data_IF_111406098634
#
_entry.id   IF_111406098634
#
_cell.length_a   1.000
_cell.length_b   1.000
_cell.length_c   1.000
_cell.angle_alpha   90.00
_cell.angle_beta   90.00
_cell.angle_gamma   90.00
#
_symmetry.space_group_name_H-M   'P 1'
#
loop_
_entity.id
_entity.type
_entity.pdbx_description
1 polymer ?
#
# COMPACT_ATOMS: atom_id res chain seq x y z
N UNK A 1 0.32 24.12 23.50
CA UNK A 1 0.52 24.28 21.82
C UNK A 1 0.87 22.37 22.02
N UNK A 2 -0.02 21.68 20.59
CA UNK A 2 0.02 20.38 20.77
C UNK A 2 1.17 20.42 20.25
N UNK A 3 1.90 18.75 20.61
CA UNK A 3 3.01 18.43 19.88
C UNK A 3 2.78 17.75 18.20
N UNK A 4 3.53 18.01 17.53
CA UNK A 4 3.28 17.40 16.09
C UNK A 4 4.29 16.31 16.00
N UNK A 5 3.40 15.40 14.71
CA UNK A 5 4.59 14.14 14.37
C UNK A 5 4.53 14.53 12.78
N UNK A 6 6.11 15.01 12.78
CA UNK A 6 6.83 14.72 11.59
C UNK A 6 8.15 14.12 11.03
N UNK A 7 8.88 14.62 10.06
CA UNK A 7 9.88 13.86 9.31
C UNK A 7 11.29 14.92 9.38
N UNK A 8 12.10 14.30 9.65
CA UNK A 8 13.69 14.78 9.25
C UNK A 8 13.85 14.84 7.80
N UNK A 9 14.35 16.16 7.42
CA UNK A 9 14.61 15.96 5.68
C UNK A 9 15.88 16.09 5.83
N UNK A 10 16.62 16.17 4.40
CA UNK A 10 17.70 15.96 4.74
C UNK A 10 18.71 16.96 4.59
N UNK A 11 17.92 18.13 4.54
CA UNK A 11 18.63 19.67 5.10
C UNK A 11 18.40 19.38 6.84
N UNK A 12 18.27 18.83 7.36
CA UNK A 12 17.70 18.74 9.04
C UNK A 12 16.69 19.19 9.51
N UNK A 13 15.71 20.26 8.59
CA UNK A 13 14.71 20.64 9.09
C UNK A 13 13.68 19.96 9.43
N UNK A 14 12.67 20.10 10.13
CA UNK A 14 11.13 19.38 10.75
C UNK A 14 10.57 19.89 9.52
N UNK A 15 9.64 18.76 8.93
CA UNK A 15 8.68 18.89 8.28
C UNK A 15 7.48 18.15 9.17
N UNK A 16 6.43 18.74 9.96
CA UNK A 16 5.14 18.48 10.42
C UNK A 16 4.05 17.89 9.73
N UNK A 17 3.95 16.69 9.85
CA UNK A 17 3.13 16.04 8.79
C UNK A 17 1.49 15.83 9.35
N UNK A 18 1.72 15.67 11.07
CA UNK A 18 0.19 15.25 11.60
C UNK A 18 0.08 16.38 13.00
N UNK A 19 -0.68 16.14 13.62
CA UNK A 19 -0.57 17.01 15.31
C UNK A 19 -1.49 15.68 15.68
N UNK A 20 -0.98 16.07 17.15
CA UNK A 20 -0.79 15.06 17.75
C UNK A 20 -2.47 14.65 18.07
N UNK A 21 -3.18 15.31 18.22
CA UNK A 21 -5.01 15.37 18.23
C UNK A 21 -5.43 15.01 17.17
N UNK A 22 -5.11 14.71 16.03
CA UNK A 22 -5.26 14.29 14.43
C UNK A 22 -5.40 13.16 14.51
N UNK A 23 -6.91 12.82 14.42
CA UNK A 23 -7.17 11.11 14.18
C UNK A 23 -7.52 10.94 12.39
N UNK A 24 -6.72 10.03 12.02
CA UNK A 24 -7.06 9.75 10.30
C UNK A 24 -5.63 9.82 9.82
N UNK A 25 -5.48 9.78 8.39
CA UNK A 25 -4.26 9.17 7.42
C UNK A 25 -4.06 10.42 6.97
N UNK A 26 -2.48 10.57 6.78
CA UNK A 26 -2.04 11.49 5.40
C UNK A 26 -1.10 10.70 4.91
N UNK A 27 -1.04 11.39 3.09
CA UNK A 27 -0.03 11.07 2.57
C UNK A 27 0.72 11.90 2.25
N UNK A 28 1.80 11.48 1.87
CA UNK A 28 2.99 12.83 1.48
C UNK A 28 3.97 12.10 0.86
N UNK A 29 4.34 12.59 -0.13
CA UNK A 29 5.24 11.70 -1.25
C UNK A 29 6.65 12.68 -0.91
N UNK A 30 7.45 12.04 -1.02
CA UNK A 30 9.22 12.22 -0.49
C UNK A 30 9.46 11.98 -1.61
N UNK A 31 11.22 12.16 -1.86
CA UNK A 31 11.64 11.95 -2.72
C UNK A 31 13.63 11.83 -2.65
N UNK A 32 14.41 11.65 -3.57
CA UNK A 32 15.93 11.33 -2.84
C UNK A 32 16.61 12.84 -3.08
N UNK A 33 17.26 12.89 -1.72
CA UNK A 33 18.64 13.89 -1.52
C UNK A 33 19.66 14.29 -2.49
N UNK A 34 20.05 13.05 -3.40
CA UNK A 34 21.34 12.48 -3.67
C UNK A 34 20.82 11.99 -5.52
N UNK A 35 21.83 11.98 -6.04
CA UNK A 35 22.06 11.41 -7.47
C UNK A 35 22.10 9.92 -7.27
N UNK A 36 21.66 8.69 -7.82
CA UNK A 36 21.50 7.58 -8.14
C UNK A 36 21.51 7.13 -6.54
N UNK A 37 20.86 7.77 -5.71
CA UNK A 37 20.86 7.30 -4.17
C UNK A 37 19.50 5.74 -3.96
N UNK A 38 20.36 4.64 -3.92
CA UNK A 38 19.95 3.34 -3.92
C UNK A 38 19.05 3.23 -2.69
N UNK A 39 18.66 3.72 -1.22
CA UNK A 39 18.56 3.86 -0.25
C UNK A 39 18.15 5.02 0.20
N UNK A 40 16.96 5.33 1.15
CA UNK A 40 16.18 6.07 1.56
C UNK A 40 16.10 5.60 3.37
N UNK A 41 16.37 6.84 4.15
CA UNK A 41 16.21 6.83 5.34
C UNK A 41 15.25 7.86 5.84
N UNK A 42 14.11 7.17 6.26
CA UNK A 42 13.09 8.45 6.59
C UNK A 42 12.78 8.69 8.65
N UNK A 43 13.41 9.75 9.22
CA UNK A 43 13.38 9.59 10.92
C UNK A 43 12.06 10.19 11.26
N UNK A 44 10.74 9.71 12.07
CA UNK A 44 10.00 9.84 12.75
C UNK A 44 10.22 10.56 13.60
N UNK A 45 10.23 11.92 13.89
CA UNK A 45 9.72 13.02 15.21
C UNK A 45 8.76 12.81 15.85
N UNK A 46 8.33 13.36 17.07
CA UNK A 46 7.50 13.98 17.62
C UNK A 46 8.07 15.15 18.62
N UNK A 47 7.38 16.12 18.19
CA UNK A 47 7.97 17.50 18.47
C UNK A 47 7.03 19.17 18.21
N UNK A 48 7.56 19.88 18.91
CA UNK A 48 6.68 21.03 18.31
C UNK A 48 8.21 21.86 17.55
N UNK A 49 7.15 23.03 16.88
CA UNK A 49 8.39 23.67 15.84
C UNK A 49 9.62 24.26 15.99
N UNK A 50 9.40 24.64 17.91
CA UNK A 50 10.14 25.43 18.61
C UNK A 50 11.00 24.52 19.97
N UNK A 51 9.93 23.24 19.67
CA UNK A 51 10.20 22.68 20.98
C UNK A 51 11.43 21.32 20.94
N UNK A 52 11.58 20.24 22.05
CA UNK A 52 12.22 19.35 21.92
C UNK A 52 12.05 18.50 20.49
N UNK A 53 12.62 17.74 20.04
CA UNK A 53 12.22 16.51 19.16
C UNK A 53 12.35 15.38 19.77
N UNK A 54 11.37 14.32 20.24
CA UNK A 54 11.66 13.06 20.70
C UNK A 54 11.56 11.56 19.12
N UNK A 55 12.49 11.37 19.06
CA UNK A 55 12.71 10.08 18.29
C UNK A 55 11.37 9.01 18.55
N UNK A 56 11.03 8.81 17.05
CA UNK A 56 9.99 7.73 17.14
C UNK A 56 10.26 6.73 16.76
N UNK A 57 10.90 6.76 15.68
CA UNK A 57 11.45 5.35 14.69
C UNK A 57 12.12 5.82 13.47
N UNK A 58 12.44 4.72 12.66
CA UNK A 58 12.74 5.22 11.36
C UNK A 58 12.31 3.89 10.60
N UNK A 59 12.19 4.28 9.21
CA UNK A 59 12.00 3.45 7.79
C UNK A 59 13.25 3.22 7.17
N UNK A 60 13.27 2.57 6.96
CA UNK A 60 14.52 2.16 5.44
C UNK A 60 13.91 2.11 3.87
N UNK A 61 13.58 2.33 3.12
CA UNK A 61 13.67 1.97 1.58
C UNK A 61 14.97 1.79 1.04
N UNK A 62 14.81 0.16 0.95
CA UNK A 62 16.32 -0.42 0.08
C UNK A 62 15.87 -0.48 -1.82
N UNK A 63 17.15 -0.65 -2.18
CA UNK A 63 16.81 -1.00 -3.81
C UNK A 63 16.25 -0.26 -4.50
N UNK A 64 16.14 1.05 -4.04
CA UNK A 64 15.31 2.17 -5.28
C UNK A 64 16.53 2.41 -6.64
N UNK A 65 15.59 2.55 -7.89
CA UNK A 65 16.33 2.40 -9.01
C UNK A 65 17.49 3.75 -9.03
N UNK A 66 18.67 3.23 -9.90
CA UNK A 66 19.78 4.64 -9.81
C UNK A 66 19.14 5.52 -10.69
N UNK A 67 18.59 7.34 -9.89
CA UNK A 67 17.77 8.01 -10.53
C UNK A 67 18.70 9.24 -10.35
N UNK A 68 18.78 10.34 -10.66
CA UNK A 68 18.61 11.52 -10.74
C UNK A 68 18.20 12.20 -9.19
N UNK A 69 18.58 12.84 -8.41
CA UNK A 69 18.02 13.32 -7.21
C UNK A 69 16.80 14.17 -7.71
N UNK A 70 15.70 13.70 -6.60
CA UNK A 70 14.26 14.58 -7.12
C UNK A 70 13.08 13.66 -8.09
N UNK A 71 13.47 12.69 -8.60
CA UNK A 71 13.21 12.03 -9.77
C UNK A 71 12.58 10.71 -8.85
N UNK A 72 12.72 9.86 -7.87
CA UNK A 72 12.50 8.73 -7.50
C UNK A 72 11.22 9.71 -6.62
N UNK A 73 10.19 8.65 -6.59
CA UNK A 73 8.84 8.85 -5.83
C UNK A 73 8.75 8.01 -4.53
N UNK A 74 8.54 8.33 -3.11
CA UNK A 74 8.38 7.38 -2.23
C UNK A 74 7.24 7.96 -1.72
N UNK A 75 6.38 7.05 -1.83
CA UNK A 75 5.18 7.10 -0.94
C UNK A 75 5.06 7.10 0.50
N UNK A 76 4.75 8.54 1.87
CA UNK A 76 5.12 8.13 2.81
C UNK A 76 3.57 8.25 3.38
N UNK A 77 2.78 7.32 4.46
CA UNK A 77 1.80 7.34 4.71
C UNK A 77 1.59 7.11 5.99
N UNK A 78 1.15 8.48 7.21
CA UNK A 78 1.43 8.25 8.58
C UNK A 78 -0.27 8.36 8.89
N UNK A 79 -0.87 7.99 10.03
CA UNK A 79 -1.98 7.38 10.38
C UNK A 79 -1.68 7.67 11.90
N UNK A 80 -2.50 8.41 12.70
CA UNK A 80 -2.98 8.47 14.01
C UNK A 80 -4.23 8.30 14.08
N UNK A 81 -4.18 7.24 15.21
CA UNK A 81 -5.57 6.53 15.61
C UNK A 81 -6.13 7.32 17.00
N UNK A 82 -7.01 7.13 17.68
CA UNK A 82 -7.76 7.62 18.85
C UNK A 82 -7.10 7.33 20.36
N UNK A 83 -6.31 6.28 19.89
CA UNK A 83 -5.78 5.24 20.97
C UNK A 83 -4.21 6.28 20.75
N UNK A 84 -3.71 6.66 19.65
CA UNK A 84 -2.16 7.47 20.10
C UNK A 84 -1.67 6.22 19.50
N UNK A 85 -1.60 4.79 18.42
CA UNK A 85 -0.46 4.92 18.09
C UNK A 85 -0.80 5.37 17.08
N UNK A 86 0.48 5.32 16.69
CA UNK A 86 1.28 5.37 15.01
C UNK A 86 1.69 4.45 14.47
N UNK A 87 0.61 4.57 12.92
CA UNK A 87 1.27 3.80 12.21
C UNK A 87 1.83 4.69 10.87
N UNK A 88 2.97 3.93 10.40
CA UNK A 88 4.11 5.05 9.73
C UNK A 88 3.91 3.82 8.63
N UNK A 89 3.69 3.77 7.25
CA UNK A 89 4.33 3.15 5.83
C UNK A 89 4.72 3.43 5.00
N UNK A 90 6.44 3.03 4.62
CA UNK A 90 6.65 3.67 3.33
C UNK A 90 6.61 3.24 2.43
N UNK A 91 6.87 3.25 0.65
CA UNK A 91 6.77 2.59 -0.38
C UNK A 91 7.29 3.36 -1.68
N UNK A 92 8.15 2.70 -2.06
CA UNK A 92 8.36 3.08 -3.65
C UNK A 92 7.45 2.18 -5.16
N UNK A 93 7.19 2.90 -5.71
CA UNK A 93 6.49 2.18 -6.73
C UNK A 93 7.35 1.58 -7.41
N UNK A 94 8.10 2.35 -8.04
CA UNK A 94 9.28 2.02 -8.51
C UNK A 94 9.91 -0.04 -8.39
N UNK A 95 10.57 0.50 -7.35
CA UNK A 95 11.10 -0.95 -7.13
C UNK A 95 10.33 -1.48 -6.43
N UNK A 96 9.27 -1.09 -5.70
CA UNK A 96 8.29 -2.23 -5.02
C UNK A 96 8.21 -2.31 -3.62
N UNK A 97 9.55 -1.83 -3.26
CA UNK A 97 10.04 -2.09 -1.80
C UNK A 97 8.79 -1.32 -1.13
N UNK A 98 8.49 -1.61 0.35
CA UNK A 98 7.41 -1.02 1.38
C UNK A 98 8.13 -1.63 2.97
N UNK A 99 7.71 -0.67 3.60
CA UNK A 99 8.12 -0.53 4.77
C UNK A 99 7.07 -0.39 5.70
N UNK A 100 6.91 -0.71 6.94
CA UNK A 100 6.24 -0.15 7.98
C UNK A 100 6.40 -0.07 9.29
N UNK A 101 5.59 0.49 10.34
CA UNK A 101 6.00 1.06 11.53
C UNK A 101 5.07 1.05 12.02
N UNK A 102 4.94 0.62 13.22
CA UNK A 102 3.95 1.21 14.36
C UNK A 102 4.30 1.23 15.41
N UNK A 103 3.90 2.07 15.99
CA UNK A 103 4.34 2.91 17.69
C UNK A 103 3.25 3.66 18.15
N UNK A 104 3.01 2.43 19.60
CA UNK A 104 2.26 3.54 20.60
C UNK A 104 3.21 4.54 21.32
N UNK A 105 2.25 5.62 21.08
CA UNK A 105 2.84 6.90 22.01
C UNK A 105 2.31 7.29 22.77
N UNK A 106 3.23 7.42 24.03
CA UNK A 106 2.37 7.80 25.47
C UNK A 106 2.01 9.10 25.54
N UNK A 107 0.70 9.10 26.43
CA UNK A 107 -0.20 10.61 26.47
C UNK A 107 0.65 11.12 27.09
N UNK A 108 1.04 12.27 26.59
CA UNK A 108 1.47 13.51 27.68
C UNK A 108 0.89 13.42 28.55
N UNK A 109 0.54 13.13 29.36
CA UNK A 109 -0.10 13.25 30.61
C UNK A 109 0.11 12.89 32.13
N UNK A 110 1.12 11.67 32.20
CA UNK A 110 2.19 11.51 33.36
C UNK A 110 3.22 11.74 33.24
N UNK A 111 2.92 13.21 33.24
CA UNK A 111 4.07 13.97 34.17
C UNK A 111 3.59 13.40 35.61
N UNK A 112 4.06 12.33 36.15
CA UNK A 112 4.68 12.13 37.95
C UNK A 112 5.48 13.02 37.46
N UNK A 113 5.71 14.63 39.01
CA UNK A 113 6.82 14.68 38.84
C UNK A 113 7.69 14.55 39.32
N UNK A 114 8.84 13.98 38.76
CA UNK A 114 10.08 13.06 39.39
C UNK A 114 10.26 14.06 40.44
N UNK A 115 9.81 13.37 42.04
CA UNK A 115 10.60 13.28 42.79
C UNK A 115 11.66 14.08 42.87
N UNK A 116 12.26 15.04 43.26
CA UNK A 116 13.54 15.52 43.49
C UNK A 116 14.25 14.97 44.11
N UNK A 117 15.43 14.08 43.18
CA UNK A 117 16.73 13.31 43.45
C UNK A 117 17.24 14.58 44.20
N UNK A 118 17.23 14.61 45.59
CA UNK A 118 17.99 15.45 46.63
C UNK A 118 19.11 14.24 46.34
N UNK A 119 20.13 15.05 45.50
CA UNK A 119 21.70 14.71 45.49
C UNK A 119 22.38 15.88 46.58
N UNK A 120 22.60 15.62 47.69
CA UNK A 120 23.56 15.83 48.50
C UNK A 120 24.22 14.21 48.49
N UNK A 121 25.60 14.59 49.13
CA UNK A 121 26.98 15.13 49.28
C UNK A 121 27.64 14.10 50.16
N UNK A 122 27.92 13.27 50.30
CA UNK A 122 28.99 12.24 51.22
C UNK A 122 28.66 12.66 52.47
N UNK A 123 29.05 11.33 53.40
CA UNK A 123 30.39 10.47 54.06
C UNK A 123 29.43 9.94 54.75
N UNK A 124 30.21 8.64 54.50
CA UNK A 124 31.04 7.64 55.47
C UNK A 124 30.26 7.20 56.87
N UNK A 125 30.30 6.09 57.59
CA UNK A 125 30.49 5.33 58.80
C UNK A 125 29.22 4.63 59.36
N UNK A 126 29.06 3.37 59.20
CA UNK A 126 29.25 1.90 59.83
C UNK A 126 27.69 1.70 60.57
N UNK A 127 27.53 0.34 61.03
CA UNK A 127 26.32 -0.65 61.01
C UNK A 127 25.22 -1.00 62.37
N UNK A 128 24.33 -0.78 62.24
CA UNK A 128 23.31 -2.18 62.78
C UNK A 128 23.04 -1.64 63.98
N UNK A 129 21.96 -3.05 64.77
CA UNK A 129 20.77 -3.45 64.59
C UNK A 129 19.69 -2.73 65.34
N UNK A 130 18.20 -3.26 64.94
CA UNK A 130 17.39 -3.67 65.87
C UNK A 130 15.67 -3.37 66.11
N UNK A 131 15.44 -4.34 65.65
CA UNK A 131 13.93 -4.98 65.87
C UNK A 131 12.63 -3.76 65.90
N UNK A 132 11.92 -4.70 64.85
CA UNK A 132 10.76 -4.19 64.78
C UNK A 132 9.83 -5.42 66.31
N UNK A 133 9.00 -5.20 66.82
CA UNK A 133 7.69 -5.94 66.69
C UNK A 133 6.62 -4.96 67.00
N UNK A 134 5.19 -5.04 66.19
CA UNK A 134 3.82 -5.13 66.01
C UNK A 134 3.03 -3.76 66.83
N UNK A 135 1.98 -3.45 65.79
CA UNK A 135 1.14 -2.72 66.86
C UNK A 135 -0.30 -2.17 66.13
N UNK A 136 -1.09 -3.09 65.64
CA UNK A 136 -2.54 -2.81 65.13
C UNK A 136 -3.57 -2.35 65.75
N UNK A 137 -3.85 -1.11 65.24
CA UNK A 137 -5.17 -0.69 65.56
C UNK A 137 -4.73 1.34 65.39
N UNK A 138 -5.95 1.73 64.31
CA UNK A 138 -7.26 1.74 64.16
C UNK A 138 -7.69 2.71 64.62
N UNK A 139 -7.94 3.73 63.83
CA UNK A 139 -8.71 5.10 63.73
C UNK A 139 -9.47 5.35 62.38
N UNK A 140 -10.22 5.11 61.93
CA UNK A 140 -11.61 5.31 61.90
C UNK A 140 -11.87 6.92 61.32
N UNK A 141 -12.36 7.03 60.74
CA UNK A 141 -12.65 8.64 59.91
C UNK A 141 -12.76 8.88 58.67
N UNK A 142 -14.04 7.62 57.93
CA UNK A 142 -15.22 9.11 57.31
C UNK A 142 -14.73 8.73 55.57
N UNK A 143 -16.18 7.98 54.88
CA UNK A 143 -17.21 8.25 54.27
C UNK A 143 -16.81 9.15 53.06
N UNK A 144 -17.34 7.77 51.84
CA UNK A 144 -17.07 8.06 50.73
C UNK A 144 -18.98 7.93 50.08
N UNK A 145 -19.77 8.40 49.41
CA UNK A 145 -20.95 7.75 49.58
C UNK A 145 -20.78 6.89 47.95
N UNK A 146 -21.51 6.02 48.01
CA UNK A 146 -21.65 5.21 46.95
C UNK A 146 -22.73 4.98 46.38
N UNK A 147 -23.02 6.24 45.39
CA UNK A 147 -24.34 6.79 44.53
C UNK A 147 -24.95 5.70 44.24
N UNK A 148 -26.52 4.84 45.03
CA UNK A 148 -26.86 3.66 43.95
C UNK A 148 -28.21 4.66 43.42
N UNK A 149 -27.48 4.82 41.93
CA UNK A 149 -28.76 5.39 41.15
C UNK A 149 -29.09 4.03 39.59
N UNK A 150 -29.38 2.76 40.26
CA UNK A 150 -29.93 2.44 39.11
C UNK A 150 -31.57 2.85 38.88
N UNK A 151 -31.30 3.49 38.09
CA UNK A 151 -32.74 3.58 37.10
C UNK A 151 -32.48 4.10 35.50
N UNK A 152 -32.45 2.94 34.83
CA UNK A 152 -33.31 2.66 33.32
C UNK A 152 -32.70 1.56 33.19
N UNK A 153 -33.83 0.32 33.76
CA UNK A 153 -34.04 -0.58 32.86
C UNK A 153 -34.81 -0.46 31.54
N UNK A 154 -34.34 -0.22 30.19
CA UNK A 154 -34.99 -0.87 29.12
C UNK A 154 -35.20 -2.10 28.83
N UNK A 155 -36.36 -2.67 28.60
CA UNK A 155 -36.18 -4.49 27.86
C UNK A 155 -35.50 -4.38 27.00
N UNK A 156 -34.06 -5.22 27.04
CA UNK A 156 -33.32 -6.10 26.17
C UNK A 156 -34.06 -6.85 25.62
N UNK A 157 -34.55 -6.66 24.27
CA UNK A 157 -35.33 -7.62 23.51
C UNK A 157 -33.94 -9.05 23.39
N UNK A 158 -34.18 -9.71 22.92
CA UNK A 158 -33.02 -11.10 23.00
C UNK A 158 -33.01 -11.00 21.47
N UNK A 159 -31.52 -10.43 21.18
CA UNK A 159 -31.39 -10.26 19.53
C UNK A 159 -30.53 -11.61 19.65
N UNK A 160 -31.21 -12.26 18.40
CA UNK A 160 -30.59 -13.36 18.12
C UNK A 160 -29.56 -13.74 17.23
N UNK A 161 -28.54 -14.77 18.00
CA UNK A 161 -27.65 -14.33 17.00
C UNK A 161 -27.68 -14.28 15.22
N UNK A 162 -27.41 -13.20 15.40
CA UNK A 162 -27.01 -13.02 13.66
C UNK A 162 -26.03 -13.92 13.10
N UNK A 163 -25.11 -14.92 13.84
CA UNK A 163 -24.48 -15.95 13.37
C UNK A 163 -25.45 -17.22 12.74
N UNK A 164 -26.56 -17.02 12.86
CA UNK A 164 -27.23 -18.12 12.33
C UNK A 164 -27.96 -18.11 10.79
N UNK A 165 -27.94 -16.43 10.62
CA UNK A 165 -28.18 -15.84 9.12
C UNK A 165 -26.97 -15.67 8.64
N UNK A 166 -25.89 -15.43 8.56
CA UNK A 166 -24.00 -15.96 8.63
C UNK A 166 -24.14 -17.21 7.82
N UNK A 167 -25.00 -18.17 8.65
CA UNK A 167 -24.63 -19.36 8.06
C UNK A 167 -25.41 -20.05 6.88
N UNK A 168 -26.51 -19.36 7.20
CA UNK A 168 -27.40 -19.41 5.83
C UNK A 168 -27.29 -19.02 5.51
N UNK A 169 -26.24 -18.20 5.19
CA UNK A 169 -26.01 -17.10 4.40
C UNK A 169 -24.58 -17.67 3.21
N UNK A 170 -23.73 -18.59 3.51
CA UNK A 170 -23.25 -18.97 3.30
C UNK A 170 -23.61 -20.23 2.56
N UNK A 171 -24.29 -21.45 3.11
CA UNK A 171 -24.69 -22.58 3.04
C UNK A 171 -25.89 -21.97 1.40
N UNK A 172 -26.17 -20.82 1.39
CA UNK A 172 -27.21 -20.40 0.50
C UNK A 172 -26.19 -20.42 -0.41
N UNK A 173 -24.92 -19.65 -0.75
CA UNK A 173 -24.01 -19.41 -1.47
C UNK A 173 -23.33 -20.84 -2.12
N UNK A 174 -23.09 -21.93 -1.43
CA UNK A 174 -22.32 -22.63 -1.63
C UNK A 174 -23.45 -23.68 -2.83
N UNK A 175 -24.69 -23.56 -2.31
CA UNK A 175 -26.06 -23.89 -2.94
C UNK A 175 -26.09 -23.62 -4.47
N UNK A 176 -25.77 -22.41 -4.43
CA UNK A 176 -25.78 -21.25 -5.79
C UNK A 176 -24.53 -21.66 -6.59
N UNK A 177 -23.56 -22.03 -6.06
CA UNK A 177 -22.17 -22.11 -6.52
C UNK A 177 -22.52 -23.64 -6.99
N UNK A 178 -22.48 -24.44 -6.49
CA UNK A 178 -22.93 -25.89 -6.79
C UNK A 178 -24.23 -26.10 -7.86
N UNK A 179 -25.15 -25.29 -7.69
CA UNK A 179 -25.88 -25.14 -9.02
C UNK A 179 -25.38 -24.57 -10.15
N UNK A 180 -25.16 -23.35 -10.06
CA UNK A 180 -23.70 -23.10 -11.21
C UNK A 180 -22.90 -23.88 -11.65
N UNK A 181 -22.27 -24.71 -10.71
CA UNK A 181 -20.85 -25.97 -11.54
C UNK A 181 -21.90 -27.02 -12.26
N UNK A 182 -23.07 -27.40 -11.82
CA UNK A 182 -24.12 -28.10 -12.43
C UNK A 182 -24.33 -27.68 -13.90
N UNK A 183 -24.99 -26.14 -13.63
CA UNK A 183 -25.52 -25.63 -14.76
C UNK A 183 -24.44 -25.74 -16.24
N UNK A 184 -23.11 -25.43 -15.20
CA UNK A 184 -21.71 -25.23 -16.71
C UNK A 184 -21.81 -26.99 -16.92
N UNK A 185 -21.41 -27.69 -15.93
CA UNK A 185 -21.24 -29.01 -16.20
C UNK A 185 -22.41 -29.70 -17.13
N UNK A 186 -23.59 -29.06 -17.52
CA UNK A 186 -25.02 -29.74 -18.00
C UNK A 186 -24.10 -28.62 -19.23
N UNK A 187 -24.16 -27.48 -19.43
CA UNK A 187 -23.83 -26.86 -20.66
C UNK A 187 -22.71 -27.44 -21.56
N UNK A 188 -21.38 -27.88 -20.85
CA UNK A 188 -20.15 -28.30 -21.25
C UNK A 188 -20.43 -29.65 -22.06
N UNK A 189 -21.56 -30.93 -21.13
CA UNK A 189 -21.81 -31.75 -21.59
C UNK A 189 -22.58 -32.25 -23.26
N UNK A 190 -23.08 -30.78 -23.57
CA UNK A 190 -24.12 -30.54 -24.35
C UNK A 190 -23.68 -30.29 -26.08
N UNK A 191 -22.56 -31.13 -26.60
CA UNK A 191 -22.34 -30.99 -28.23
C UNK A 191 -20.77 -31.70 -28.22
N UNK A 192 -21.34 -33.16 -28.82
CA UNK A 192 -20.33 -34.10 -29.36
C UNK A 192 -19.59 -33.29 -30.79
N UNK A 193 -19.16 -32.85 -30.81
CA UNK A 193 -17.98 -32.44 -32.18
C UNK A 193 -18.26 -33.88 -33.35
N UNK A 194 -18.52 -33.98 -34.09
CA UNK A 194 -18.03 -34.99 -35.62
C UNK A 194 -16.97 -34.58 -35.46
N UNK A 195 -16.58 -35.90 -35.75
CA UNK A 195 -14.92 -35.76 -36.89
C UNK A 195 -15.21 -36.07 -37.68
N UNK A 196 -15.02 -34.91 -38.98
CA UNK A 196 -14.98 -34.65 -40.08
C UNK A 196 -13.81 -35.59 -40.48
N UNK A 197 -13.37 -37.25 -41.47
CA UNK A 197 -12.72 -37.61 -42.06
C UNK A 197 -11.50 -38.23 -41.34
N UNK A 198 -11.75 -39.76 -40.99
CA UNK A 198 -11.67 -40.95 -41.94
C UNK A 198 -10.05 -40.74 -42.49
N UNK A 199 -9.37 -42.18 -41.90
CA UNK A 199 -9.18 -43.39 -41.79
C UNK A 199 -8.29 -43.78 -42.17
N UNK A 200 -7.44 -44.81 -41.16
CA UNK A 200 -7.11 -45.86 -41.83
C UNK A 200 -5.55 -45.30 -41.97
N UNK A 201 -4.55 -46.25 -40.81
CA UNK A 201 -3.09 -45.57 -41.24
C UNK A 201 -1.97 -46.37 -39.63
N UNK A 202 -2.05 -47.68 -39.95
CA UNK A 202 -0.82 -48.63 -38.60
C UNK A 202 -0.22 -47.40 -38.03
N UNK A 203 -0.32 -47.27 -37.00
CA UNK A 203 0.79 -47.48 -35.62
C UNK A 203 2.26 -48.55 -35.72
N UNK A 204 3.12 -48.21 -36.31
CA UNK A 204 4.27 -49.13 -36.09
C UNK A 204 5.18 -47.80 -35.07
N UNK A 205 5.10 -48.20 -33.63
CA UNK A 205 6.34 -47.85 -32.74
C UNK A 205 7.71 -48.08 -33.49
N UNK A 206 8.58 -46.90 -32.57
CA UNK A 206 9.93 -47.42 -32.35
C UNK A 206 9.91 -47.12 -30.99
N UNK A 207 11.16 -48.02 -30.71
CA UNK A 207 11.91 -48.23 -29.08
C UNK A 207 12.73 -46.82 -28.87
N UNK A 208 13.26 -47.04 -27.52
CA UNK A 208 14.36 -45.16 -27.18
C UNK A 208 15.64 -46.10 -27.81
N UNK A 209 16.53 -45.11 -28.28
CA UNK A 209 17.27 -45.66 -28.78
C UNK A 209 18.77 -44.68 -27.45
N UNK A 210 19.80 -45.18 -26.63
CA UNK A 210 20.67 -44.69 -25.29
C UNK A 210 21.19 -43.64 -26.02
N UNK A 211 22.60 -42.82 -25.44
CA UNK A 211 23.21 -41.71 -26.14
C UNK A 211 24.94 -42.18 -26.09
N UNK A 212 25.60 -41.29 -26.95
CA UNK A 212 27.17 -41.18 -26.99
C UNK A 212 27.26 -40.34 -28.25
N UNK A 213 28.59 -39.69 -28.24
CA UNK A 213 29.31 -38.60 -27.44
C UNK A 213 29.36 -37.11 -28.26
N UNK A 214 29.75 -36.48 -28.10
CA UNK A 214 30.71 -35.15 -28.06
C UNK A 214 31.91 -34.94 -29.24
N UNK A 215 32.17 -34.17 -30.11
CA UNK A 215 33.24 -33.76 -31.01
C UNK A 215 33.93 -32.73 -30.70
N UNK A 216 34.49 -32.10 -30.33
CA UNK A 216 35.21 -30.69 -30.50
C UNK A 216 35.92 -29.94 -31.53
N UNK A 217 36.23 -28.61 -31.30
CA UNK A 217 36.52 -27.82 -32.49
C UNK A 217 37.70 -27.41 -32.90
N UNK A 218 37.76 -27.06 -34.20
CA UNK A 218 38.40 -26.51 -35.23
C UNK A 218 38.88 -25.40 -36.17
N UNK A 219 39.38 -24.28 -35.92
CA UNK A 219 40.33 -23.38 -36.78
C UNK A 219 39.33 -22.61 -37.48
N UNK A 220 39.87 -21.07 -36.78
CA UNK A 220 39.11 -19.50 -37.75
C UNK A 220 40.60 -19.96 -37.92
N UNK A 221 40.99 -18.45 -39.09
CA UNK A 221 40.58 -17.27 -39.51
C UNK A 221 39.99 -17.18 -40.71
N UNK A 222 39.99 -15.83 -41.19
CA UNK A 222 40.52 -14.72 -41.99
C UNK A 222 39.55 -12.88 -42.52
N UNK A 223 40.48 -12.23 -41.87
CA UNK A 223 40.15 -11.16 -42.50
C UNK A 223 38.49 -10.08 -43.17
N UNK A 224 38.98 -8.98 -42.83
CA UNK A 224 38.64 -7.37 -43.46
C UNK A 224 37.60 -6.70 -43.31
N UNK A 225 37.09 -5.79 -42.77
CA UNK A 225 37.01 -4.72 -42.63
C UNK A 225 36.44 -4.03 -43.92
N UNK A 226 35.52 -2.63 -44.07
CA UNK A 226 34.70 -2.38 -43.69
C UNK A 226 33.52 -1.25 -44.24
N UNK A 227 32.90 -0.32 -43.49
CA UNK A 227 31.85 0.51 -43.38
C UNK A 227 30.46 0.63 -44.83
N UNK A 228 29.64 0.90 -44.02
CA UNK A 228 28.59 2.30 -44.54
C UNK A 228 27.28 1.90 -43.96
N UNK A 229 27.07 2.28 -43.05
CA UNK A 229 25.52 3.11 -42.81
C UNK A 229 24.84 3.48 -43.97
N UNK A 230 23.52 3.09 -44.18
CA UNK A 230 22.63 4.51 -45.23
C UNK A 230 21.59 4.34 -44.20
N UNK A 231 20.60 6.02 -43.48
CA UNK A 231 19.29 5.82 -43.38
C UNK A 231 18.82 5.18 -44.78
N UNK A 232 17.60 4.47 -44.13
CA UNK A 232 16.18 4.61 -44.66
C UNK A 232 15.30 5.02 -43.96
N UNK A 233 14.94 6.05 -43.75
CA UNK A 233 13.60 6.66 -44.80
C UNK A 233 11.99 5.91 -44.42
N UNK A 234 11.40 7.00 -43.88
CA UNK A 234 9.68 6.69 -43.40
C UNK A 234 9.33 5.98 -45.10
N UNK A 235 8.46 5.30 -44.88
CA UNK A 235 6.90 5.33 -46.26
C UNK A 235 5.88 6.44 -45.48
N UNK A 236 6.05 7.53 -46.11
CA UNK A 236 4.65 8.51 -46.01
C UNK A 236 3.75 7.69 -46.32
N UNK A 237 2.58 8.22 -45.81
CA UNK A 237 1.30 8.06 -46.56
C UNK A 237 0.13 6.84 -46.11
N UNK A 238 -0.41 6.73 -45.12
CA UNK A 238 -1.48 6.83 -44.71
C UNK A 238 -2.25 7.83 -43.95
N UNK A 239 -2.60 8.99 -44.42
CA UNK A 239 -3.50 10.18 -44.01
C UNK A 239 -4.71 9.71 -44.50
N UNK A 240 -6.13 9.32 -44.05
CA UNK A 240 -7.14 8.67 -44.13
C UNK A 240 -8.08 9.25 -42.88
N UNK A 241 -8.73 10.44 -43.43
CA UNK A 241 -9.72 10.65 -43.03
C UNK A 241 -10.05 11.24 -41.15
N UNK A 242 -9.68 12.09 -40.67
CA UNK A 242 -10.14 13.01 -40.04
C UNK A 242 -11.94 13.03 -40.14
N UNK A 243 -12.93 12.83 -38.95
CA UNK A 243 -14.13 13.88 -39.04
C UNK A 243 -13.50 14.61 -37.70
N UNK A 244 -12.90 15.66 -38.19
CA UNK A 244 -12.75 16.75 -37.32
C UNK A 244 -13.74 17.51 -37.12
N UNK A 245 -14.48 17.74 -35.48
CA UNK A 245 -15.28 18.29 -34.87
C UNK A 245 -15.66 17.49 -33.23
N UNK A 246 -14.69 16.74 -32.76
CA UNK A 246 -14.55 17.12 -31.74
C UNK A 246 -13.68 17.79 -31.02
N UNK A 247 -13.79 18.53 -30.39
CA UNK A 247 -12.92 19.16 -29.85
C UNK A 247 -12.70 18.65 -27.95
N UNK A 248 -11.12 18.90 -28.14
CA UNK A 248 -10.75 17.30 -27.04
C UNK A 248 -9.47 17.37 -26.98
N UNK A 249 -8.95 16.77 -25.53
CA UNK A 249 -7.50 17.11 -25.68
C UNK A 249 -6.87 15.46 -25.15
N UNK A 250 -5.80 15.25 -25.64
CA UNK A 250 -5.28 14.20 -25.77
C UNK A 250 -4.72 14.03 -24.36
N UNK A 251 -5.00 13.08 -23.71
CA UNK A 251 -4.45 12.65 -22.39
C UNK A 251 -3.22 11.54 -22.16
N UNK A 252 -1.99 11.45 -21.98
CA UNK A 252 -1.09 10.79 -21.37
C UNK A 252 -1.37 9.35 -20.02
N UNK A 253 -1.86 8.47 -20.41
CA UNK A 253 -2.38 7.99 -19.08
C UNK A 253 -1.40 7.39 -18.33
N UNK A 254 -1.10 7.57 -17.03
CA UNK A 254 0.08 7.42 -15.94
C UNK A 254 -0.54 5.95 -15.24
N UNK A 255 0.26 5.27 -15.00
CA UNK A 255 0.16 4.35 -13.44
C UNK A 255 -0.82 4.69 -12.36
N UNK A 256 -1.97 3.93 -12.08
CA UNK A 256 -3.28 4.47 -11.10
C UNK A 256 -3.97 5.35 -11.26
N UNK A 257 -3.90 5.60 -12.80
CA UNK A 257 -4.97 6.56 -13.67
C UNK A 257 -6.36 5.67 -13.94
N UNK A 258 -7.79 5.57 -13.37
CA UNK A 258 -9.02 5.18 -13.99
C UNK A 258 -9.52 6.23 -14.85
N UNK A 259 -10.53 5.37 -16.34
CA UNK A 259 -11.30 6.32 -16.61
C UNK A 259 -12.64 7.32 -15.72
N UNK A 260 -12.69 6.60 -14.18
CA UNK A 260 -13.32 7.02 -13.40
C UNK A 260 -13.11 8.53 -13.06
N UNK A 261 -11.41 8.57 -12.87
CA UNK A 261 -10.90 9.67 -12.20
C UNK A 261 -10.52 10.33 -13.63
N UNK A 262 -10.18 10.23 -14.53
CA UNK A 262 -9.87 11.04 -15.73
C UNK A 262 -11.47 11.73 -16.17
N UNK A 263 -12.46 11.12 -15.90
CA UNK A 263 -13.94 11.64 -16.36
C UNK A 263 -14.31 12.74 -14.52
N UNK A 264 -13.91 12.54 -13.79
CA UNK A 264 -14.28 12.91 -12.43
C UNK A 264 -13.35 14.80 -12.48
N UNK A 265 -11.94 14.41 -13.30
CA UNK A 265 -11.02 15.44 -13.42
C UNK A 265 -11.36 16.26 -14.67
N UNK A 266 -11.50 15.94 -15.83
CA UNK A 266 -11.69 16.87 -16.81
C UNK A 266 -13.22 17.24 -17.22
N UNK A 267 -14.36 16.22 -16.90
CA UNK A 267 -16.16 16.51 -16.92
C UNK A 267 -16.52 16.97 -15.74
N UNK A 268 -15.86 17.03 -14.67
CA UNK A 268 -15.96 17.31 -13.44
C UNK A 268 -17.14 16.72 -12.86
N UNK A 269 -17.00 15.56 -13.46
CA UNK A 269 -18.07 14.31 -13.17
C UNK A 269 -18.10 12.69 -13.86
N UNK A 270 -17.41 12.13 -12.20
CA UNK A 270 -16.59 10.71 -12.57
C UNK A 270 -17.40 10.07 -13.33
N UNK A 271 -19.02 9.71 -13.39
CA UNK A 271 -20.07 8.73 -13.71
C UNK A 271 -19.97 9.54 -15.27
N UNK A 272 -19.26 10.21 -15.74
CA UNK A 272 -18.94 10.33 -17.46
C UNK A 272 -17.97 9.38 -18.00
N UNK A 273 -17.44 8.29 -17.41
CA UNK A 273 -15.98 7.97 -17.70
C UNK A 273 -17.02 6.50 -18.67
N UNK A 274 -17.95 6.32 -18.87
CA UNK A 274 -18.82 5.34 -19.98
C UNK A 274 -18.46 6.16 -20.98
N UNK A 275 -19.10 7.31 -21.21
CA UNK A 275 -18.45 8.02 -22.06
C UNK A 275 -17.32 7.91 -22.55
N UNK A 276 -16.69 8.45 -22.11
CA UNK A 276 -14.78 8.57 -22.24
C UNK A 276 -14.36 6.99 -22.84
N UNK A 277 -15.00 5.97 -22.28
CA UNK A 277 -14.88 4.69 -22.95
C UNK A 277 -15.18 4.65 -24.32
N UNK A 278 -16.16 4.73 -24.40
CA UNK A 278 -17.39 4.96 -26.09
C UNK A 278 -16.14 5.73 -27.11
N UNK A 279 -16.02 7.09 -26.78
CA UNK A 279 -14.92 7.99 -27.34
C UNK A 279 -13.69 7.51 -28.00
N UNK A 280 -12.95 6.27 -26.91
CA UNK A 280 -11.67 5.74 -27.41
C UNK A 280 -11.99 4.03 -27.44
N UNK A 281 -13.44 3.66 -28.00
CA UNK A 281 -13.42 2.38 -27.99
C UNK A 281 -12.39 1.55 -27.47
N UNK A 282 -12.79 1.57 -26.24
CA UNK A 282 -12.00 0.85 -25.04
C UNK A 282 -13.20 -0.24 -24.69
N UNK A 283 -12.48 -1.41 -24.84
CA UNK A 283 -13.70 -3.17 -24.56
C UNK A 283 -13.85 -2.91 -23.38
N UNK A 284 -12.42 -2.88 -22.66
CA UNK A 284 -13.33 -3.28 -20.96
C UNK A 284 -12.86 -1.82 -20.12
N UNK A 285 -13.96 -1.30 -19.83
CA UNK A 285 -13.71 0.80 -18.85
C UNK A 285 -12.63 0.11 -18.09
N UNK A 286 -12.68 -0.58 -17.07
CA UNK A 286 -11.59 -0.79 -15.61
C UNK A 286 -10.19 -1.43 -16.55
N UNK A 287 -10.20 -1.75 -17.35
CA UNK A 287 -8.51 -2.22 -17.98
C UNK A 287 -7.87 -0.40 -19.07
N UNK A 288 -7.14 -0.35 -18.40
CA UNK A 288 -6.60 0.99 -18.96
C UNK A 288 -5.20 1.06 -18.76
N UNK A 289 -4.38 1.07 -19.94
CA UNK A 289 -3.04 0.68 -20.01
C UNK A 289 -2.00 1.94 -19.63
N UNK A 290 -1.10 1.68 -18.86
CA UNK A 290 -0.17 3.16 -18.53
C UNK A 290 0.25 3.46 -19.75
N UNK A 291 1.37 5.01 -20.11
CA UNK A 291 1.65 4.97 -21.31
C UNK A 291 0.42 5.33 -22.70
N UNK A 292 -0.63 4.97 -22.85
CA UNK A 292 -0.84 5.02 -23.88
C UNK A 292 -1.81 6.14 -23.84
N UNK A 293 -2.51 6.81 -25.13
CA UNK A 293 -3.03 8.51 -25.10
C UNK A 293 -4.53 7.78 -25.00
N UNK A 294 -4.91 8.53 -24.61
CA UNK A 294 -6.58 9.05 -24.48
C UNK A 294 -7.08 10.30 -24.83
N UNK A 295 -7.87 10.25 -26.35
CA UNK A 295 -8.71 11.34 -26.55
C UNK A 295 -9.78 11.41 -25.37
N UNK A 296 -9.66 12.70 -24.59
CA UNK A 296 -11.11 13.37 -24.04
C UNK A 296 -11.86 14.62 -24.83
N UNK A 297 -12.79 14.33 -25.41
CA UNK A 297 -13.93 14.37 -25.85
C UNK A 297 -13.81 16.08 -25.01
N UNK A 298 -14.18 17.34 -25.20
CA UNK A 298 -14.92 18.41 -24.56
C UNK A 298 -16.60 17.73 -24.15
N UNK A 299 -17.04 18.72 -23.41
CA UNK A 299 -18.32 18.02 -23.08
C UNK A 299 -19.42 18.88 -23.87
#
# INVERSE_FOLDING_TARGET
MGSEIGIKLADGSFYSVLEEDFTGRKKLVVTTSRDNQDSVQIDLYRGSLEGAEAFIGSLMIENIQPAPKREPEIELQLGLDSSGNLEAFASDPMSGEKQSLSVSLPATGDTSPLEDLDLEGETQVRPAPVEEPFGRKGLAGESYPVGTEDRRKAPLEPRRPRVLAVIGFVLLGLLVLAGAAYLIYRLLDGERIPRLFGGGGEVTRPEPVPPKPAEKPAAAPVAAQPAASPAQVAPAGQTAAQPSTAEGIWYRIVWGDTLWDLAGTYYRNPWLYPRLAKANKIPNPDLIIAGHRLFIPKK
#
